data_IF_481954484512
#
_entry.id   IF_481954484512
#
_cell.length_a   1.000
_cell.length_b   1.000
_cell.length_c   1.000
_cell.angle_alpha   90.00
_cell.angle_beta   90.00
_cell.angle_gamma   90.00
#
_symmetry.space_group_name_H-M   'P 1'
#
loop_
_entity.id
_entity.type
_entity.pdbx_description
1 polymer ?
#
# COMPACT_ATOMS: atom_id res chain seq x y z
N UNK A 1 -1.41 24.32 -14.81
CA UNK A 1 -3.12 24.38 -14.34
C UNK A 1 -2.69 24.08 -12.59
N UNK A 2 -3.41 24.03 -11.64
CA UNK A 2 -3.34 23.65 -9.92
C UNK A 2 -3.15 22.48 -10.27
N UNK A 3 -3.54 21.37 -10.67
CA UNK A 3 -2.97 19.67 -10.12
C UNK A 3 -2.02 19.31 -10.56
N UNK A 4 -1.44 20.38 -11.72
CA UNK A 4 0.24 19.40 -11.85
C UNK A 4 1.15 20.46 -10.83
N UNK A 5 1.01 21.23 -9.93
CA UNK A 5 1.75 22.21 -9.23
C UNK A 5 1.74 21.63 -7.68
N UNK A 6 0.35 21.02 -7.39
CA UNK A 6 0.12 19.98 -6.25
C UNK A 6 0.99 19.58 -6.07
N UNK A 7 1.81 18.66 -4.78
CA UNK A 7 2.32 17.74 -4.85
C UNK A 7 1.83 16.23 -4.51
N UNK A 8 0.61 16.29 -3.87
CA UNK A 8 -0.17 16.01 -3.68
C UNK A 8 -1.94 15.60 -4.41
N UNK A 9 -1.47 16.08 -5.67
CA UNK A 9 -2.78 16.37 -6.72
C UNK A 9 -2.91 14.75 -6.96
N UNK A 10 -4.49 14.47 -6.83
CA UNK A 10 -5.03 12.98 -7.89
C UNK A 10 -4.38 13.08 -8.98
N UNK A 11 -3.87 13.66 -10.06
CA UNK A 11 -2.96 13.81 -11.23
C UNK A 11 -2.08 12.92 -10.72
N UNK A 12 -0.98 13.27 -9.98
CA UNK A 12 -0.04 12.56 -9.38
C UNK A 12 0.23 11.29 -8.94
N UNK A 13 -0.75 11.15 -8.05
CA UNK A 13 -1.28 9.71 -7.88
C UNK A 13 -1.68 8.82 -8.91
N UNK A 14 -2.35 9.43 -9.64
CA UNK A 14 -2.53 8.71 -10.35
C UNK A 14 -1.56 8.04 -11.36
N UNK A 15 -0.47 9.49 -12.30
CA UNK A 15 0.36 9.13 -12.77
C UNK A 15 1.45 8.01 -12.25
N UNK A 16 1.50 8.28 -10.88
CA UNK A 16 1.99 6.86 -9.75
C UNK A 16 1.89 5.54 -10.14
N UNK A 17 0.29 5.22 -9.94
CA UNK A 17 0.16 4.50 -10.48
C UNK A 17 0.17 3.47 -11.50
N UNK A 18 0.30 4.50 -12.79
CA UNK A 18 0.35 4.21 -14.09
C UNK A 18 1.72 3.85 -14.12
N UNK A 19 2.56 4.56 -13.93
CA UNK A 19 3.75 3.67 -13.72
C UNK A 19 4.06 2.41 -12.55
N UNK A 20 3.60 2.08 -11.58
CA UNK A 20 3.51 0.91 -10.99
C UNK A 20 2.90 -0.19 -11.58
N UNK A 21 1.90 0.26 -12.52
CA UNK A 21 0.95 -0.98 -12.93
C UNK A 21 2.19 -2.07 -14.10
N UNK A 22 2.72 -1.12 -14.59
CA UNK A 22 4.21 -1.56 -15.29
C UNK A 22 4.73 -2.90 -15.15
N UNK A 23 5.01 -2.82 -13.33
CA UNK A 23 5.47 -4.05 -13.16
C UNK A 23 5.00 -5.59 -12.41
N UNK A 24 6.01 -6.10 -12.82
CA UNK A 24 5.98 -7.83 -13.26
C UNK A 24 5.29 -8.24 -12.36
N UNK A 25 4.98 -8.19 -10.72
CA UNK A 25 3.88 -8.66 -10.09
C UNK A 25 2.77 -8.70 -9.81
N UNK A 26 2.22 -6.77 -10.51
CA UNK A 26 1.37 -6.55 -10.69
C UNK A 26 0.43 -7.08 -11.70
N UNK A 27 1.15 -7.11 -13.08
CA UNK A 27 0.44 -7.71 -14.09
C UNK A 27 0.74 -9.31 -14.37
N UNK A 28 1.60 -9.77 -13.73
CA UNK A 28 1.65 -11.26 -13.76
C UNK A 28 1.71 -12.23 -12.48
N UNK A 29 1.98 -11.41 -11.56
CA UNK A 29 2.35 -11.98 -10.11
C UNK A 29 0.89 -12.84 -9.34
N UNK A 30 1.18 -13.64 -8.78
CA UNK A 30 -0.42 -14.41 -7.41
C UNK A 30 -0.59 -13.39 -6.73
N UNK A 31 -1.86 -13.09 -6.73
CA UNK A 31 -2.84 -12.72 -5.44
C UNK A 31 -3.18 -12.99 -4.33
N UNK A 32 -2.83 -12.44 -3.02
CA UNK A 32 -3.58 -12.71 -1.57
C UNK A 32 -4.62 -11.75 -1.29
N UNK A 33 -5.84 -11.81 -0.64
CA UNK A 33 -6.08 -11.09 0.31
C UNK A 33 -6.57 -11.10 1.57
N UNK A 34 -5.24 -10.10 2.28
CA UNK A 34 -4.98 -10.94 3.95
C UNK A 34 -6.03 -10.42 4.66
N UNK A 35 -6.95 -9.03 4.60
CA UNK A 35 -7.52 -8.48 5.22
C UNK A 35 -8.73 -8.31 4.08
N UNK A 36 -10.01 -8.32 4.27
CA UNK A 36 -11.30 -8.43 3.44
C UNK A 36 -12.16 -8.26 4.17
N UNK A 37 -13.12 -7.45 4.78
CA UNK A 37 -14.58 -6.70 5.56
C UNK A 37 -14.87 -5.83 4.98
N UNK A 38 -15.93 -5.41 5.41
CA UNK A 38 -16.96 -4.30 5.08
C UNK A 38 -16.20 -3.02 4.78
N UNK A 39 -15.02 -2.71 6.13
CA UNK A 39 -14.60 -1.50 6.46
C UNK A 39 -13.32 -1.36 5.82
N UNK A 40 -12.83 -2.65 5.25
CA UNK A 40 -11.07 -2.68 5.03
C UNK A 40 -11.04 -3.82 3.75
N UNK A 41 -10.57 -2.94 2.48
CA UNK A 41 -10.26 -3.96 1.50
C UNK A 41 -8.45 -4.36 1.50
N UNK A 42 -7.74 -5.39 1.48
CA UNK A 42 -6.03 -5.29 1.09
C UNK A 42 -6.32 -6.20 0.42
N UNK A 43 -5.16 -5.81 -0.70
CA UNK A 43 -4.62 -6.74 -1.57
C UNK A 43 -3.12 -6.96 -1.73
N UNK A 44 -2.15 -7.80 -2.29
CA UNK A 44 -1.41 -8.51 -2.23
C UNK A 44 -1.15 -8.81 -3.63
N UNK A 45 0.07 -8.37 -3.89
CA UNK A 45 0.17 -8.83 -5.67
C UNK A 45 1.83 -9.00 -5.68
N UNK A 46 2.56 -10.75 -5.75
CA UNK A 46 3.84 -10.88 -5.59
C UNK A 46 4.28 -11.71 -6.26
N UNK A 47 5.39 -11.81 -7.18
CA UNK A 47 6.47 -12.51 -8.10
C UNK A 47 7.81 -12.33 -7.29
N UNK A 48 8.32 -14.04 -7.61
CA UNK A 48 9.11 -14.42 -7.89
C UNK A 48 10.29 -13.39 -8.02
N UNK A 49 10.93 -12.76 -7.39
CA UNK A 49 12.83 -12.30 -8.15
C UNK A 49 12.01 -10.72 -8.42
N UNK A 50 10.59 -9.98 -7.71
CA UNK A 50 10.67 -8.63 -7.70
C UNK A 50 9.80 -7.96 -6.83
N UNK A 51 9.82 -7.05 -6.15
CA UNK A 51 9.23 -6.37 -5.27
C UNK A 51 7.76 -7.07 -5.35
N UNK A 52 6.68 -7.30 -4.20
CA UNK A 52 5.75 -7.34 -3.66
C UNK A 52 5.34 -5.81 -3.55
N UNK A 53 4.04 -6.15 -3.84
CA UNK A 53 2.84 -4.78 -3.25
C UNK A 53 1.90 -4.88 -2.23
N UNK A 54 1.51 -4.31 -1.15
CA UNK A 54 0.21 -4.57 -0.61
C UNK A 54 -0.47 -3.52 -0.73
N UNK A 55 -2.07 -3.14 -1.45
CA UNK A 55 -2.64 -2.37 -1.12
C UNK A 55 -3.86 -2.21 -0.55
N UNK A 56 -3.67 -1.30 0.39
CA UNK A 56 -4.28 -1.19 1.72
C UNK A 56 -5.79 -0.07 1.55
N UNK A 57 -6.93 -0.25 1.82
CA UNK A 57 -7.95 0.76 1.47
C UNK A 57 -8.84 0.49 2.89
N UNK A 58 -9.27 1.55 3.65
CA UNK A 58 -9.89 1.47 4.87
C UNK A 58 -10.87 2.41 3.68
N UNK A 59 -12.34 1.87 3.48
CA UNK A 59 -13.39 1.74 3.48
C UNK A 59 -14.21 2.12 4.35
N UNK A 60 -14.28 2.65 5.62
CA UNK A 60 -14.54 2.97 6.75
C UNK A 60 -14.87 4.82 7.15
N UNK A 61 -15.76 5.35 7.42
CA UNK A 61 -15.65 6.35 7.79
C UNK A 61 -15.05 6.99 9.18
N UNK A 62 -13.97 6.05 9.97
CA UNK A 62 -13.57 5.80 10.95
C UNK A 62 -12.42 5.73 10.84
N UNK A 63 -10.95 6.13 11.60
CA UNK A 63 -9.75 5.23 11.72
C UNK A 63 -9.67 4.13 12.13
N UNK A 64 -8.59 3.37 11.44
CA UNK A 64 -8.32 1.82 11.56
C UNK A 64 -6.95 1.63 11.24
N UNK A 65 -6.34 0.96 12.72
CA UNK A 65 -5.45 0.38 12.13
C UNK A 65 -5.30 -1.04 12.46
N UNK A 66 -4.38 -1.54 11.43
CA UNK A 66 -4.12 -2.60 10.38
C UNK A 66 -2.74 -3.40 10.89
N UNK A 67 -3.18 -4.71 11.16
CA UNK A 67 -2.78 -5.82 11.79
C UNK A 67 -1.79 -6.99 10.64
N UNK A 68 -0.80 -6.98 9.73
CA UNK A 68 -0.74 -7.79 8.64
C UNK A 68 0.14 -9.03 8.94
N UNK A 69 0.47 -9.13 10.41
CA UNK A 69 1.41 -10.40 11.12
C UNK A 69 0.52 -11.62 10.45
N UNK A 70 1.30 -12.15 10.01
CA UNK A 70 0.78 -13.78 9.59
C UNK A 70 -0.52 -14.02 9.24
N UNK A 71 -1.36 -12.84 8.34
CA UNK A 71 -1.87 -12.76 7.41
C UNK A 71 -1.85 -12.99 6.08
N UNK A 72 -0.42 -13.19 5.57
CA UNK A 72 0.12 -13.98 4.87
C UNK A 72 1.29 -14.34 4.42
N UNK A 73 1.93 -15.82 3.98
CA UNK A 73 2.99 -16.29 4.49
C UNK A 73 4.18 -15.11 3.37
N UNK A 74 3.55 -14.31 2.56
CA UNK A 74 4.10 -13.64 1.69
C UNK A 74 4.91 -12.39 2.25
N UNK A 75 4.35 -11.67 3.61
CA UNK A 75 4.65 -10.86 3.96
C UNK A 75 5.84 -10.87 5.42
N UNK A 76 6.71 -10.00 5.07
CA UNK A 76 7.58 -9.55 6.03
C UNK A 76 7.16 -8.91 6.98
N UNK A 77 7.87 -8.44 8.08
CA UNK A 77 7.97 -7.63 9.33
C UNK A 77 7.30 -5.90 8.88
N UNK A 78 8.00 -5.67 7.56
CA UNK A 78 8.11 -4.31 7.24
C UNK A 78 7.93 -4.25 5.73
N UNK A 79 7.46 -2.64 5.21
CA UNK A 79 7.06 -2.55 4.04
C UNK A 79 7.81 -1.06 3.86
N UNK A 80 8.06 -0.59 2.67
CA UNK A 80 7.72 1.10 2.19
C UNK A 80 6.69 1.28 1.98
N UNK A 81 6.17 2.56 1.92
CA UNK A 81 4.93 3.95 1.23
C UNK A 81 5.87 3.46 0.11
N UNK A 82 4.91 3.27 -1.02
CA UNK A 82 5.18 3.85 -2.38
C UNK A 82 4.10 4.85 -2.87
N UNK A 83 2.66 4.83 -2.68
CA UNK A 83 1.99 5.64 -3.19
C UNK A 83 0.48 5.99 -1.67
N UNK A 84 0.10 6.92 -1.58
CA UNK A 84 -0.95 7.23 -0.50
C UNK A 84 -1.66 8.05 -1.15
N UNK A 85 -3.08 7.87 -0.46
CA UNK A 85 -4.08 8.79 -1.01
C UNK A 85 -3.65 10.04 -0.70
N UNK A 86 -4.21 11.13 -1.23
CA UNK A 86 -4.12 12.59 -1.49
C UNK A 86 -4.06 12.81 0.08
N UNK A 87 -5.43 12.86 0.54
CA UNK A 87 -5.38 13.24 2.13
C UNK A 87 -4.52 12.52 3.07
N UNK A 88 -3.70 12.30 2.61
CA UNK A 88 -2.70 11.25 4.36
C UNK A 88 -1.56 12.89 3.69
N UNK A 89 -1.66 13.53 4.71
CA UNK A 89 -0.40 14.21 4.93
C UNK A 89 0.44 14.94 5.99
N UNK A 90 0.30 13.87 6.98
CA UNK A 90 1.13 13.69 8.09
C UNK A 90 1.50 11.93 8.50
N UNK A 91 2.20 12.11 9.54
CA UNK A 91 2.07 11.15 10.07
C UNK A 91 3.29 9.80 9.46
N UNK A 92 3.42 8.80 10.17
CA UNK A 92 4.88 7.80 9.93
C UNK A 92 4.21 7.30 7.95
N UNK A 93 2.81 7.71 7.56
CA UNK A 93 2.54 7.54 5.86
C UNK A 93 3.32 8.61 5.55
N UNK A 94 3.23 9.51 5.46
CA UNK A 94 3.97 10.68 4.96
C UNK A 94 5.28 11.13 5.69
N UNK A 95 5.93 10.66 6.29
CA UNK A 95 7.51 11.12 6.58
C UNK A 95 8.34 10.65 5.65
N UNK A 96 8.86 11.43 4.83
CA UNK A 96 9.68 11.85 3.96
C UNK A 96 8.99 10.66 2.46
N UNK A 97 10.18 10.69 1.69
CA UNK A 97 9.54 9.98 0.25
C UNK A 97 8.83 8.46 -0.24
N UNK A 98 9.57 7.65 0.60
CA UNK A 98 8.98 6.30 0.66
C UNK A 98 9.70 5.90 2.57
N UNK A 99 8.77 6.09 3.17
CA UNK A 99 8.83 5.77 4.53
C UNK A 99 8.86 3.93 4.74
N UNK A 100 10.01 4.07 5.62
CA UNK A 100 9.57 2.47 6.21
C UNK A 100 9.00 2.20 7.28
N UNK A 101 7.56 1.06 7.26
CA UNK A 101 6.47 1.29 8.11
C UNK A 101 6.69 -0.53 8.89
N UNK A 102 6.11 -0.44 10.09
CA UNK A 102 5.88 -2.18 10.71
C UNK A 102 4.20 -2.22 9.66
N UNK A 103 4.27 -3.71 9.01
CA UNK A 103 3.26 -4.10 8.91
C UNK A 103 1.99 -4.88 9.60
N UNK A 104 2.78 -4.46 10.80
CA UNK A 104 1.86 -5.26 12.30
C UNK A 104 1.07 -4.07 13.03
N UNK A 105 1.46 -2.72 12.31
CA UNK A 105 0.82 -1.47 12.72
C UNK A 105 0.49 -0.28 11.80
N UNK A 106 -0.26 -1.01 10.33
CA UNK A 106 -0.84 0.17 9.70
C UNK A 106 -1.88 1.05 10.04
N UNK A 107 -1.83 2.46 10.32
CA UNK A 107 -2.99 3.12 10.64
C UNK A 107 -3.36 3.91 9.42
N UNK A 108 -4.65 3.44 9.28
CA UNK A 108 -5.27 4.73 8.07
C UNK A 108 -6.35 5.19 9.06
N UNK A 109 -6.68 6.47 8.51
CA UNK A 109 -7.63 7.61 8.89
C UNK A 109 -8.77 7.21 7.79
N UNK A 110 -10.30 7.78 7.92
CA UNK A 110 -11.57 7.78 7.12
C UNK A 110 -11.05 7.64 5.76
N UNK A 111 -11.30 6.76 4.69
CA UNK A 111 -11.20 6.67 3.69
C UNK A 111 -9.49 7.19 3.17
N UNK A 112 -8.48 6.74 3.63
CA UNK A 112 -7.16 6.97 3.72
C UNK A 112 -6.81 5.29 2.73
N UNK A 113 -6.26 5.54 2.02
CA UNK A 113 -5.53 4.66 1.16
C UNK A 113 -3.83 4.24 0.76
N UNK A 114 -3.57 3.23 0.80
CA UNK A 114 -1.55 2.97 0.76
C UNK A 114 -1.64 1.97 -0.18
N UNK A 115 -0.54 2.06 -0.86
CA UNK A 115 0.25 0.92 -1.60
C UNK A 115 1.94 0.67 -0.54
N UNK A 116 1.89 -0.27 -0.35
CA UNK A 116 3.30 -0.83 0.12
C UNK A 116 4.02 -1.17 -0.94
N UNK A 117 5.49 -1.20 -1.12
CA UNK A 117 6.18 -2.29 -1.60
C UNK A 117 7.34 -2.99 -0.46
N UNK A 118 7.63 -4.30 -0.58
CA UNK A 118 8.24 -5.24 0.23
C UNK A 118 8.80 -6.29 -0.24
N UNK A 119 9.68 -6.70 0.07
CA UNK A 119 10.55 -7.43 -0.20
C UNK A 119 9.42 -9.31 0.43
N UNK A 120 8.96 -10.00 -1.08
CA UNK A 120 8.24 -10.75 -0.57
C UNK A 120 8.57 -12.69 -0.10
N UNK A 121 8.53 -13.27 0.97
CA UNK A 121 8.61 -14.14 1.59
C UNK A 121 8.22 -15.24 0.84
N UNK A 122 8.97 -16.37 -0.16
CA UNK A 122 8.53 -17.78 -1.12
C UNK A 122 9.46 -18.48 -0.55
N UNK A 123 10.04 -19.01 0.42
CA UNK A 123 10.38 -20.05 0.98
C UNK A 123 10.12 -20.23 2.59
N UNK A 124 9.41 -20.85 2.82
CA UNK A 124 8.77 -21.78 4.49
C UNK A 124 8.40 -23.24 4.00
#
# INVERSE_FOLDING_TARGET
MVQEKDKNSHLKVFSHLLALRGQPALNFGLQDYPIVTNETFSLIRVRKGSPGYLVVVNLSENPSTLNFSGKSSYLPETGRVEIKSSNIVDGPLADGEHPKISLSEVLLGPKQSVVLSFVPIFEG
#
